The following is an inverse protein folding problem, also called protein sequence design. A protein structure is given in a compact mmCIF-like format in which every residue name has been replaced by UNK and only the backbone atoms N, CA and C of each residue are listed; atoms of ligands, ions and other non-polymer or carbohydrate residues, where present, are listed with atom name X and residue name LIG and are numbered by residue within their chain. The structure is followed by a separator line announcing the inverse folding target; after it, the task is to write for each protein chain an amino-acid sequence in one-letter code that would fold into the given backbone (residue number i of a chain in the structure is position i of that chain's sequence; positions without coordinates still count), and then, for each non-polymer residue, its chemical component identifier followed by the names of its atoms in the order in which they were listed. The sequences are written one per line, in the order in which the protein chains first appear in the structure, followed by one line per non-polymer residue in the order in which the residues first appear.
data_IF_431075980424
#
_entry.id   IF_431075980424
#
_cell.length_a   1.000
_cell.length_b   1.000
_cell.length_c   1.000
_cell.angle_alpha   90.00
_cell.angle_beta   90.00
_cell.angle_gamma   90.00
#
_symmetry.space_group_name_H-M   'P 1'
#
loop_
_entity.id
_entity.type
_entity.pdbx_description
1 polymer ?
#
# COMPACT_ATOMS: atom_id res chain seq x y z
N UNK A 1 -18.36 -11.37 11.05
CA UNK A 1 -18.55 -10.16 12.54
C UNK A 1 -18.37 -8.75 11.43
N UNK A 2 -19.61 -7.80 11.56
CA UNK A 2 -19.33 -6.33 10.75
C UNK A 2 -19.10 -5.71 12.16
N UNK A 3 -17.19 -5.01 12.11
CA UNK A 3 -16.64 -4.35 13.08
C UNK A 3 -17.23 -3.08 12.97
N UNK A 4 -17.16 -1.80 13.79
CA UNK A 4 -17.27 -0.36 13.47
C UNK A 4 -15.73 0.67 13.41
N UNK A 5 -14.75 -0.44 14.04
CA UNK A 5 -13.34 -0.04 13.70
C UNK A 5 -13.07 -1.40 13.69
N UNK A 6 -11.09 -1.46 13.02
CA UNK A 6 -10.62 -2.67 13.27
C UNK A 6 -9.32 -2.24 12.92
N UNK A 7 -8.21 -2.70 13.63
CA UNK A 7 -6.78 -2.37 13.19
C UNK A 7 -6.56 -4.16 12.75
N UNK A 8 -4.76 -3.37 12.29
CA UNK A 8 -4.15 -4.63 11.68
C UNK A 8 -3.14 -4.12 11.15
N UNK A 9 -2.13 -5.30 11.73
CA UNK A 9 -0.58 -4.98 11.17
C UNK A 9 -0.20 -6.06 10.45
N UNK A 10 0.46 -6.18 9.00
CA UNK A 10 0.49 -7.26 8.12
C UNK A 10 1.77 -6.78 7.62
N UNK A 11 2.68 -8.02 7.76
CA UNK A 11 4.37 -7.59 6.49
C UNK A 11 4.20 -8.66 5.95
N UNK A 12 4.72 -8.36 4.89
CA UNK A 12 5.01 -8.98 3.15
C UNK A 12 5.83 -9.00 2.71
N UNK A 13 6.61 -10.16 2.52
CA UNK A 13 7.89 -10.78 2.56
C UNK A 13 7.95 -10.76 0.83
N UNK A 14 7.06 -10.83 0.02
CA UNK A 14 6.69 -10.77 -1.47
C UNK A 14 6.27 -9.37 -1.67
N UNK A 15 6.78 -8.70 -3.11
CA UNK A 15 5.36 -8.20 -3.35
C UNK A 15 4.04 -8.38 -3.76
N UNK A 16 3.12 -7.85 -3.76
CA UNK A 16 2.31 -7.79 -3.33
C UNK A 16 1.36 -6.84 -4.11
N UNK A 17 1.15 -6.88 -5.37
CA UNK A 17 -0.18 -6.09 -6.23
C UNK A 17 -1.81 -6.32 -6.09
N UNK A 18 -2.19 -5.86 -4.97
CA UNK A 18 -3.80 -5.62 -5.58
C UNK A 18 -4.29 -5.10 -6.36
N UNK A 19 -5.32 -5.94 -6.58
CA UNK A 19 -6.42 -5.41 -7.71
C UNK A 19 -7.25 -4.13 -7.43
N UNK A 20 -7.24 -3.61 -8.29
CA UNK A 20 -8.07 -2.03 -8.44
C UNK A 20 -9.34 -2.37 -8.08
N UNK A 21 -9.61 -2.32 -6.87
CA UNK A 21 -11.70 -2.45 -6.50
C UNK A 21 -11.33 -1.03 -5.48
N UNK A 22 -13.37 -0.60 -5.20
CA UNK A 22 -13.59 0.51 -4.62
C UNK A 22 -13.63 -0.05 -3.35
N UNK A 23 -12.98 0.80 -2.47
CA UNK A 23 -13.11 1.04 -0.95
C UNK A 23 -14.49 0.93 -0.16
N UNK A 24 -14.58 -0.73 0.66
CA UNK A 24 -15.92 -0.67 1.38
C UNK A 24 -15.93 -0.06 2.84
N UNK A 25 -14.76 0.60 3.07
CA UNK A 25 -14.25 1.10 4.52
C UNK A 25 -13.27 2.30 3.99
N UNK A 26 -13.47 3.33 4.79
CA UNK A 26 -12.16 4.17 5.12
C UNK A 26 -11.37 3.61 5.80
N UNK A 27 -10.19 4.08 5.10
CA UNK A 27 -8.41 3.21 5.47
C UNK A 27 -7.48 4.53 6.23
N UNK A 28 -6.79 3.84 6.90
CA UNK A 28 -5.83 4.84 7.29
C UNK A 28 -4.73 4.12 7.70
N UNK A 29 -3.49 3.91 6.33
CA UNK A 29 -2.54 3.19 6.19
C UNK A 29 -1.21 4.19 6.84
N UNK A 30 -0.39 3.53 7.59
CA UNK A 30 0.89 3.73 7.89
C UNK A 30 2.16 2.73 7.72
N UNK A 31 3.28 2.97 7.05
CA UNK A 31 3.89 2.07 6.66
C UNK A 31 5.11 2.08 7.73
N UNK A 32 5.37 1.02 8.09
CA UNK A 32 6.60 0.56 9.41
C UNK A 32 7.67 0.73 8.52
N UNK A 33 7.85 -0.13 7.92
CA UNK A 33 9.00 -0.28 6.79
C UNK A 33 8.95 -0.50 5.39
N UNK A 34 9.71 -0.57 4.48
CA UNK A 34 9.78 -0.92 3.21
C UNK A 34 8.83 0.33 2.32
N UNK A 35 8.15 -0.13 1.16
CA UNK A 35 7.85 0.56 0.29
C UNK A 35 6.26 0.55 -0.05
N UNK A 36 4.77 1.06 -0.14
CA UNK A 36 3.89 0.89 -0.78
C UNK A 36 3.63 2.29 -1.92
N UNK A 37 2.83 1.49 -2.79
CA UNK A 37 2.82 2.54 -3.63
C UNK A 37 0.79 2.53 -3.65
N UNK A 38 0.19 3.29 -3.84
CA UNK A 38 -1.39 3.77 -3.60
C UNK A 38 -1.23 4.25 -4.57
N UNK A 39 -2.16 3.75 -5.69
CA UNK A 39 -3.15 4.46 -6.86
C UNK A 39 -4.40 4.92 -6.71
N UNK A 40 -4.32 6.28 -7.17
CA UNK A 40 -6.03 6.47 -7.34
C UNK A 40 -6.42 7.20 -8.43
N UNK A 41 -7.07 7.00 -8.82
CA UNK A 41 -7.52 7.36 -10.16
C UNK A 41 -6.37 7.42 -11.21
N UNK A 42 -5.46 8.50 -11.66
CA UNK A 42 -4.57 8.43 -12.35
C UNK A 42 -2.91 8.89 -12.01
N UNK A 43 -3.14 9.37 -10.47
CA UNK A 43 -2.09 9.50 -10.00
C UNK A 43 -1.69 8.02 -8.83
N UNK A 44 -0.70 8.25 -8.72
CA UNK A 44 0.47 6.87 -7.82
C UNK A 44 1.13 7.82 -6.73
N UNK A 45 0.37 6.90 -5.53
CA UNK A 45 1.34 7.82 -4.29
C UNK A 45 2.11 6.63 -3.95
N UNK A 46 3.28 7.17 -3.15
CA UNK A 46 4.08 6.05 -2.32
C UNK A 46 4.68 6.75 -1.33
N UNK A 47 4.46 5.80 -0.27
CA UNK A 47 4.17 5.97 1.10
C UNK A 47 6.00 5.30 1.44
N UNK A 48 6.42 5.49 1.87
CA UNK A 48 8.16 5.74 2.90
C UNK A 48 7.42 4.95 4.16
N UNK A 49 8.93 4.51 5.16
CA UNK A 49 8.82 4.23 6.29
C UNK A 49 8.62 5.71 6.95
N UNK A 50 7.56 5.05 7.94
CA UNK A 50 6.98 6.20 8.56
C UNK A 50 6.14 7.38 8.06
N UNK A 51 5.43 7.31 6.73
CA UNK A 51 4.51 7.86 6.43
C UNK A 51 3.07 7.08 6.23
N UNK A 52 2.39 7.97 6.41
CA UNK A 52 0.84 7.90 6.87
C UNK A 52 -0.22 7.94 5.55
N UNK A 53 -1.44 7.59 5.05
CA UNK A 53 -2.00 7.92 3.74
C UNK A 53 -3.74 7.48 4.50
N UNK A 54 -4.40 8.65 4.15
CA UNK A 54 -5.53 8.20 4.21
C UNK A 54 -6.58 7.65 2.62
N UNK A 55 -7.22 6.62 3.15
CA UNK A 55 -7.94 6.40 1.68
C UNK A 55 -9.62 6.23 1.90
N UNK A 56 -10.84 7.12 1.67
CA UNK A 56 -12.15 7.24 2.12
C UNK A 56 -12.68 6.19 0.93
N UNK A 57 -13.67 6.06 2.01
CA UNK A 57 -14.93 5.09 2.09
C UNK A 57 -14.96 5.29 -0.01
N UNK A 58 -15.64 4.34 -0.48
CA UNK A 58 -16.22 4.31 -2.29
C UNK A 58 -14.82 5.09 -3.25
N UNK A 59 -13.38 5.46 -2.76
CA UNK A 59 -12.60 5.25 -3.14
C UNK A 59 -11.74 4.15 -4.23
N UNK A 60 -11.69 4.48 -5.64
CA UNK A 60 -11.50 3.35 -6.30
C UNK A 60 -9.54 3.20 -6.52
N UNK A 61 -9.26 2.70 -5.39
CA UNK A 61 -7.55 2.56 -5.50
C UNK A 61 -6.95 0.86 -5.76
N UNK A 62 -5.85 0.65 -6.11
CA UNK A 62 -4.93 -0.31 -5.83
C UNK A 62 -3.76 -0.13 -5.07
N UNK A 63 -3.17 -0.84 -4.65
CA UNK A 63 -1.92 -0.70 -3.53
C UNK A 63 -1.58 -2.36 -3.77
N UNK A 64 0.12 -1.56 -3.83
CA UNK A 64 0.75 -2.86 -4.11
C UNK A 64 2.24 -2.43 -2.97
N UNK A 65 2.35 -4.05 -2.46
CA UNK A 65 3.92 -3.57 -1.52
C UNK A 65 4.93 -4.25 -1.88
N UNK A 66 6.08 -3.75 -1.60
CA UNK A 66 7.17 -4.26 -1.88
C UNK A 66 7.41 -5.27 -1.10
N UNK A 67 8.50 -6.17 -1.17
CA UNK A 67 8.97 -7.17 -0.78
C UNK A 67 9.34 -6.24 0.79
N UNK A 68 9.27 -7.08 1.97
CA UNK A 68 9.56 -6.41 3.63
C UNK A 68 8.85 -5.09 3.83
N UNK A 69 7.97 -5.04 3.12
CA UNK A 69 6.89 -3.75 3.49
C UNK A 69 6.07 -4.56 5.03
N UNK A 70 5.72 -3.65 6.07
CA UNK A 70 4.94 -3.76 7.35
C UNK A 70 4.20 -2.77 7.08
N UNK A 71 2.99 -3.16 7.09
CA UNK A 71 1.56 -2.23 7.01
C UNK A 71 0.78 -2.15 8.36
N UNK A 72 1.07 -0.70 8.76
CA UNK A 72 -0.53 -0.56 10.11
C UNK A 72 -1.56 -0.34 9.15
N UNK A 73 -2.66 -1.02 9.09
CA UNK A 73 -4.14 -0.30 8.30
C UNK A 73 -5.14 -0.26 9.75
N UNK A 74 -5.76 1.07 9.89
CA UNK A 74 -7.30 0.90 10.31
C UNK A 74 -8.32 1.08 9.38
N UNK A 75 -9.16 -0.05 9.48
CA UNK A 75 -10.24 0.23 8.64
C UNK A 75 -11.99 0.91 9.40
N UNK A 76 -12.36 1.61 8.62
CA UNK A 76 -13.44 2.17 9.26
C UNK A 76 -14.64 1.79 8.99
N UNK A 77 -15.54 1.50 10.02
CA UNK A 77 -16.75 0.78 8.55
C UNK A 77 -17.45 2.20 8.34
N UNK A 78 -18.44 1.72 7.21
CA UNK A 78 -19.22 3.04 6.12
C UNK A 78 -20.56 2.72 7.50
N UNK A 79 -20.59 1.95 8.28
CA UNK A 79 -21.75 2.43 9.34
C UNK A 79 -21.63 3.62 10.28
N UNK A 80 -20.24 3.67 10.39
CA UNK A 80 -19.82 4.78 11.58
C UNK A 80 -20.44 6.28 11.21
N UNK A 81 -20.83 6.83 11.99
CA UNK A 81 -21.99 7.66 11.68
C UNK A 81 -20.79 9.50 11.88
N UNK A 82 -19.89 9.25 12.16
CA UNK A 82 -19.05 10.52 12.19
C UNK A 82 -18.50 10.85 10.72
N UNK A 83 -18.63 12.47 10.60
CA UNK A 83 -17.86 12.86 9.32
C UNK A 83 -16.78 12.49 9.16
N UNK A 84 -15.83 11.54 8.37
CA UNK A 84 -14.40 11.60 7.76
C UNK A 84 -14.04 12.40 6.98
N UNK A 85 -13.07 12.67 6.56
CA UNK A 85 -12.49 13.01 5.23
C UNK A 85 -12.63 12.68 3.97
N UNK A 86 -13.45 13.51 3.09
CA UNK A 86 -13.93 12.74 1.73
C UNK A 86 -12.56 12.98 0.79
N UNK A 87 -11.41 13.91 0.87
CA UNK A 87 -10.27 13.80 0.17
C UNK A 87 -9.33 12.58 0.47
N UNK A 88 -8.60 11.96 -0.31
CA UNK A 88 -7.38 11.03 -0.14
C UNK A 88 -5.92 11.67 0.28
N UNK A 89 -5.27 11.34 0.51
CA UNK A 89 -3.82 11.71 0.44
C UNK A 89 -2.93 11.62 1.57
N UNK A 90 -1.89 12.31 1.63
CA UNK A 90 -0.71 11.90 2.88
C UNK A 90 -1.44 12.90 4.29
N UNK A 91 -1.40 12.01 5.28
CA UNK A 91 -1.41 12.36 6.16
C UNK A 91 -0.37 12.45 7.21
N UNK A 92 -0.22 13.67 8.03
CA UNK A 92 0.98 14.07 9.12
C UNK A 92 0.26 13.44 10.87
N UNK A 93 0.66 11.82 11.08
CA UNK A 93 0.57 11.79 12.52
C UNK A 93 0.48 12.83 13.12
N UNK A 94 -0.34 12.51 14.54
CA UNK A 94 -0.22 13.15 15.45
C UNK A 94 0.90 12.45 16.23
N UNK A 95 1.44 13.01 17.33
CA UNK A 95 1.81 12.56 18.74
C UNK A 95 1.16 11.43 18.80
N UNK A 96 -0.04 11.24 19.22
CA UNK A 96 -0.96 10.51 20.24
C UNK A 96 -1.56 9.52 18.89
N UNK A 97 -1.53 9.91 17.80
CA UNK A 97 -2.09 8.71 16.29
C UNK A 97 -1.09 7.63 16.61
N UNK A 98 0.36 8.42 15.92
CA UNK A 98 1.68 7.42 16.55
C UNK A 98 1.68 6.60 17.74
N UNK A 99 1.65 7.33 18.69
CA UNK A 99 1.70 6.41 19.99
C UNK A 99 0.73 5.52 20.27
N UNK A 100 -0.48 6.01 19.70
CA UNK A 100 -1.44 4.79 19.45
C UNK A 100 -1.05 3.14 18.13
N UNK A 101 -0.84 3.80 17.40
CA UNK A 101 -0.77 3.15 16.22
C UNK A 101 0.40 1.78 16.82
N UNK A 102 1.62 2.61 17.54
CA UNK A 102 2.43 2.02 18.06
C UNK A 102 2.32 0.59 18.86
N UNK A 103 0.96 1.28 20.31
CA UNK A 103 0.55 0.57 21.29
C UNK A 103 -0.53 -0.87 20.69
N UNK A 104 -1.58 -0.25 19.56
CA UNK A 104 -2.32 -1.04 19.08
C UNK A 104 -1.60 -2.37 18.97
N UNK A 105 -0.37 -2.46 18.11
CA UNK A 105 0.33 -3.86 17.75
C UNK A 105 0.52 -4.81 18.76
N UNK A 106 0.88 -4.29 20.35
CA UNK A 106 0.98 -4.61 21.04
C UNK A 106 0.11 -5.55 22.24
N UNK A 107 -0.86 -4.82 21.77
CA UNK A 107 -1.92 -5.15 21.92
C UNK A 107 -2.71 -6.35 22.04
N UNK A 108 -3.18 -6.95 23.25
CA UNK A 108 -4.13 -8.69 22.26
C UNK A 108 -5.28 -8.10 21.16
N UNK A 109 -5.99 -8.65 20.73
CA UNK A 109 -7.00 -8.44 19.74
C UNK A 109 -8.13 -8.52 20.49
N UNK A 110 -9.01 -7.69 20.31
CA UNK A 110 -10.53 -7.51 21.27
C UNK A 110 -10.26 -7.76 23.17
N UNK A 111 -9.18 -6.97 23.22
CA UNK A 111 -9.12 -6.40 24.68
C UNK A 111 -9.57 -5.32 24.62
N UNK A 112 -10.39 -4.85 26.00
CA UNK A 112 -10.69 -3.68 26.34
C UNK A 112 -9.47 -2.56 25.82
N UNK A 113 -8.38 -2.70 26.27
CA UNK A 113 -8.03 -1.72 26.17
C UNK A 113 -7.65 -1.69 24.10
N UNK A 114 -7.58 -2.57 23.48
CA UNK A 114 -7.36 -2.00 21.98
C UNK A 114 -8.94 -1.46 21.79
N UNK A 115 -9.91 -2.08 22.63
CA UNK A 115 -11.49 -0.76 22.08
C UNK A 115 -11.07 0.43 22.42
N UNK A 116 -10.83 0.97 23.42
CA UNK A 116 -10.71 2.11 24.09
C UNK A 116 -9.52 2.88 23.27
N UNK A 117 -8.40 2.47 22.75
CA UNK A 117 -7.04 2.66 21.79
C UNK A 117 -7.88 2.99 20.10
N UNK A 118 -8.60 1.96 20.01
CA UNK A 118 -9.56 2.35 18.64
C UNK A 118 -10.12 3.27 18.57
N UNK A 119 -11.20 3.43 20.10
CA UNK A 119 -12.24 4.90 20.25
C UNK A 119 -11.68 6.22 19.83
N UNK A 120 -10.31 6.20 20.26
CA UNK A 120 -9.20 7.53 20.09
C UNK A 120 -8.52 7.67 18.97
N UNK A 121 -8.32 6.52 18.29
CA UNK A 121 -7.62 6.85 17.40
C UNK A 121 -9.18 7.20 16.26
N UNK A 122 -10.26 6.68 16.14
CA UNK A 122 -11.22 6.74 15.89
C UNK A 122 -11.61 8.32 15.41
N UNK A 123 -11.50 9.07 16.68
CA UNK A 123 -11.86 10.20 16.97
C UNK A 123 -10.60 11.27 15.98
N UNK A 124 -9.17 10.45 16.45
CA UNK A 124 -8.25 11.19 15.53
C UNK A 124 -8.41 11.35 14.03
N UNK A 125 -9.30 10.23 13.82
CA UNK A 125 -9.38 10.34 12.19
C UNK A 125 -10.18 11.20 11.67
N UNK A 126 -10.89 12.22 12.38
CA UNK A 126 -11.91 12.68 11.96
C UNK A 126 -11.15 13.88 11.65
N UNK A 127 -10.29 14.39 12.07
CA UNK A 127 -9.46 15.62 12.45
C UNK A 127 -8.23 15.82 11.18
N UNK A 128 -7.98 14.60 10.43
CA UNK A 128 -6.84 14.60 9.58
C UNK A 128 -7.51 15.41 8.67
N UNK A 129 -6.15 15.83 8.01
CA UNK A 129 -6.40 16.79 6.59
C UNK A 129 -5.10 16.15 6.00
N UNK A 130 -5.93 15.07 4.97
CA UNK A 130 -5.31 14.66 3.52
C UNK A 130 -4.92 15.45 2.87
N UNK A 131 -3.44 15.42 2.69
CA UNK A 131 -2.67 16.07 1.45
C UNK A 131 -2.81 15.54 -0.17
N UNK A 132 -3.41 16.09 -0.71
CA UNK A 132 -3.46 15.07 -2.46
C UNK A 132 -2.16 15.66 -3.29
N UNK A 133 -0.90 15.66 -2.80
CA UNK A 133 0.28 16.34 -3.44
C UNK A 133 1.16 15.06 -3.33
N UNK A 134 1.55 14.69 -4.43
CA UNK A 134 2.87 13.16 -4.73
C UNK A 134 4.20 13.81 -4.37
N UNK A 135 5.17 12.93 -3.24
CA UNK A 135 6.32 13.71 -3.06
C UNK A 135 7.27 12.71 -4.65
N UNK A 136 8.16 13.31 -4.21
CA UNK A 136 9.13 13.93 -5.67
C UNK A 136 9.29 12.23 -5.88
N UNK A 137 9.65 11.71 -4.89
CA UNK A 137 9.84 9.96 -5.47
C UNK A 137 8.26 9.76 -5.94
N UNK A 138 7.11 9.70 -5.45
CA UNK A 138 6.45 9.58 -6.06
C UNK A 138 6.24 9.84 -7.67
N UNK A 139 6.70 10.84 -8.09
CA UNK A 139 6.86 11.29 -9.41
C UNK A 139 7.56 10.53 -9.88
N UNK A 140 9.10 10.17 -9.77
CA UNK A 140 9.95 9.45 -10.24
C UNK A 140 9.62 7.89 -10.55
N UNK A 141 8.66 7.26 -9.74
CA UNK A 141 8.14 6.07 -9.29
C UNK A 141 6.86 5.93 -10.43
N UNK A 142 6.30 7.38 -10.73
CA UNK A 142 5.14 7.17 -11.47
C UNK A 142 5.56 7.62 -12.89
N UNK A 143 6.63 8.13 -13.33
CA UNK A 143 7.44 8.07 -15.09
C UNK A 143 8.23 7.04 -15.21
N UNK A 144 8.34 5.68 -14.00
CA UNK A 144 9.04 4.66 -14.34
C UNK A 144 8.45 3.92 -15.40
N UNK A 145 9.78 2.99 -16.38
CA UNK A 145 9.77 2.49 -17.39
C UNK A 145 10.59 1.81 -17.09
N UNK A 146 10.35 0.00 -18.08
CA UNK A 146 11.52 -0.95 -18.29
C UNK A 146 13.01 -0.27 -18.42
N UNK A 147 12.93 0.67 -19.14
CA UNK A 147 14.24 1.56 -19.81
C UNK A 147 15.02 2.51 -18.63
N UNK A 148 13.91 2.83 -17.55
CA UNK A 148 14.36 3.75 -16.41
C UNK A 148 15.40 3.01 -15.83
N UNK A 149 16.27 4.00 -15.74
CA UNK A 149 17.96 3.88 -15.21
C UNK A 149 18.35 4.99 -13.79
N UNK A 150 17.21 6.03 -13.45
CA UNK A 150 17.34 6.63 -12.56
C UNK A 150 17.13 6.38 -11.22
N UNK A 151 16.29 5.25 -11.23
CA UNK A 151 15.98 4.63 -9.55
C UNK A 151 16.60 3.78 -9.23
N UNK A 152 16.69 3.14 -7.85
CA UNK A 152 17.10 2.34 -7.12
C UNK A 152 16.82 0.83 -7.27
N UNK A 153 17.89 0.43 -7.82
CA UNK A 153 17.71 -1.29 -8.43
C UNK A 153 16.79 -1.87 -7.86
N UNK A 154 16.86 -2.51 -6.72
CA UNK A 154 15.38 -3.15 -5.61
C UNK A 154 14.74 -2.66 -6.44
N UNK A 155 13.94 -0.65 -6.05
CA UNK A 155 12.43 -1.00 -6.90
C UNK A 155 12.32 -0.92 -8.39
N UNK A 156 13.45 -1.15 -9.20
CA UNK A 156 13.56 -0.89 -10.64
C UNK A 156 13.37 -2.47 -10.67
N UNK A 157 13.74 -3.50 -10.13
CA UNK A 157 13.07 -4.69 -10.50
C UNK A 157 11.75 -5.20 -9.71
N UNK A 158 11.14 -4.59 -8.53
CA UNK A 158 9.94 -5.29 -8.20
C UNK A 158 9.13 -4.24 -9.29
N UNK A 159 9.38 -2.74 -9.80
CA UNK A 159 8.60 -2.46 -10.58
C UNK A 159 8.47 -3.29 -11.98
N UNK A 160 9.51 -3.87 -12.29
CA UNK A 160 9.62 -4.95 -13.54
C UNK A 160 8.53 -6.29 -13.31
N UNK A 161 8.96 -6.65 -12.37
CA UNK A 161 8.01 -7.61 -11.65
C UNK A 161 6.75 -7.56 -12.10
N UNK A 162 6.69 -6.31 -11.17
CA UNK A 162 4.95 -5.96 -11.15
C UNK A 162 4.16 -5.46 -12.55
N UNK A 163 5.26 -5.13 -13.62
CA UNK A 163 4.59 -4.72 -14.71
C UNK A 163 4.40 -6.03 -15.54
N UNK A 164 5.64 -6.87 -15.52
CA UNK A 164 5.62 -8.96 -15.81
C UNK A 164 4.04 -9.35 -15.48
N UNK A 165 3.87 -9.11 -14.18
CA UNK A 165 2.76 -9.71 -13.39
C UNK A 165 1.00 -9.25 -13.97
N UNK A 166 0.93 -7.83 -14.25
CA UNK A 166 -0.03 -7.24 -15.18
C UNK A 166 -0.02 -7.95 -16.10
N UNK A 167 1.36 -7.53 -17.05
CA UNK A 167 0.81 -8.33 -18.44
C UNK A 167 0.35 -9.54 -18.55
N UNK A 168 0.83 -10.22 -18.09
CA UNK A 168 0.39 -11.95 -18.07
C UNK A 168 -0.81 -11.87 -17.26
N UNK A 169 -1.22 -11.14 -16.32
CA UNK A 169 -3.06 -10.96 -15.72
C UNK A 169 -3.94 -10.14 -16.99
N UNK A 170 -3.23 -9.99 -17.95
CA UNK A 170 -4.13 -8.76 -18.73
C UNK A 170 -3.99 -10.35 -20.39
N UNK A 171 -3.54 -11.50 -20.22
CA UNK A 171 -3.44 -12.30 -21.17
C UNK A 171 -2.32 -12.40 -22.05
N UNK A 172 -1.12 -11.37 -22.13
CA UNK A 172 0.18 -11.33 -22.80
C UNK A 172 1.11 -12.93 -22.74
N UNK A 173 1.31 -13.36 -23.45
CA UNK A 173 2.22 -14.32 -23.55
C UNK A 173 3.05 -14.12 -22.69
N UNK A 174 4.40 -15.30 -22.24
CA UNK A 174 5.11 -15.24 -21.50
C UNK A 174 6.33 -14.49 -22.24
N UNK A 175 6.65 -15.05 -23.57
CA UNK A 175 7.70 -15.34 -24.12
C UNK A 175 7.85 -13.64 -24.71
N UNK A 176 6.73 -13.05 -25.18
CA UNK A 176 6.79 -11.54 -25.05
C UNK A 176 7.11 -10.89 -23.63
N UNK A 177 6.63 -10.75 -23.05
CA UNK A 177 6.81 -10.43 -21.63
C UNK A 177 8.09 -10.58 -21.00
N UNK A 178 9.24 -11.77 -21.27
CA UNK A 178 10.22 -11.71 -20.73
C UNK A 178 11.20 -11.37 -21.81
N UNK A 179 11.11 -11.02 -23.35
CA UNK A 179 11.86 -10.40 -24.46
C UNK A 179 11.71 -9.24 -24.15
N UNK A 180 10.45 -8.12 -24.21
CA UNK A 180 10.86 -6.68 -23.45
C UNK A 180 11.40 -6.63 -22.30
N UNK A 181 10.80 -7.45 -21.01
CA UNK A 181 11.11 -6.53 -19.93
C UNK A 181 12.51 -7.10 -19.32
N UNK A 182 12.91 -8.52 -19.44
CA UNK A 182 13.67 -9.07 -19.26
C UNK A 182 15.09 -9.65 -20.17
N UNK A 183 15.01 -9.15 -21.67
CA UNK A 183 15.94 -8.93 -22.75
C UNK A 183 16.27 -10.74 -23.04
N UNK A 184 15.23 -11.00 -22.88
CA UNK A 184 14.78 -12.43 -23.36
C UNK A 184 15.19 -13.53 -22.55
N UNK A 185 15.90 -12.88 -21.11
CA UNK A 185 16.48 -14.36 -20.40
C UNK A 185 15.69 -14.46 -19.69
N UNK A 186 15.02 -15.98 -19.80
CA UNK A 186 13.77 -16.88 -19.15
C UNK A 186 14.87 -16.57 -18.05
N UNK A 187 15.62 -17.38 -17.59
CA UNK A 187 16.27 -17.83 -16.31
C UNK A 187 16.26 -16.86 -15.37
N UNK A 188 16.85 -15.57 -15.49
CA UNK A 188 16.53 -14.29 -14.93
C UNK A 188 15.36 -13.74 -14.77
N UNK A 189 14.81 -13.85 -15.53
CA UNK A 189 13.21 -13.57 -15.28
C UNK A 189 12.22 -14.62 -14.03
N UNK A 190 12.74 -15.98 -14.02
CA UNK A 190 12.15 -16.95 -13.32
C UNK A 190 12.72 -16.77 -11.75
N UNK A 191 14.22 -16.73 -11.86
CA UNK A 191 14.79 -16.20 -10.44
C UNK A 191 14.57 -14.78 -9.62
N UNK A 192 14.30 -13.80 -10.64
CA UNK A 192 13.52 -12.70 -9.97
C UNK A 192 11.94 -12.89 -9.69
N UNK A 193 11.44 -13.19 -10.66
CA UNK A 193 10.28 -13.57 -9.90
C UNK A 193 10.03 -14.32 -8.68
N UNK A 194 11.03 -15.43 -8.79
CA UNK A 194 10.90 -16.21 -7.33
C UNK A 194 11.04 -15.66 -6.12
N UNK A 195 12.17 -14.56 -6.35
CA UNK A 195 12.72 -13.95 -5.41
C UNK A 195 11.68 -13.00 -4.95
N UNK A 196 10.94 -12.11 -5.90
CA UNK A 196 9.95 -10.73 -5.49
C UNK A 196 8.69 -11.45 -5.65
N UNK A 197 8.08 -12.53 -6.00
CA UNK A 197 7.19 -12.52 -5.73
C UNK A 197 6.78 -14.34 -4.91
N UNK A 198 7.77 -14.53 -4.82
CA UNK A 198 7.37 -16.32 -4.19
C UNK A 198 7.28 -17.11 -4.89
N UNK A 199 6.94 -17.19 -6.37
CA UNK A 199 6.48 -18.17 -7.30
C UNK A 199 7.22 -17.49 -8.62
N UNK A 200 7.14 -18.70 -9.70
CA UNK A 200 7.75 -18.23 -11.21
C UNK A 200 6.33 -17.34 -11.70
N UNK A 201 6.56 -16.42 -12.78
CA UNK A 201 6.00 -15.85 -13.57
C UNK A 201 4.44 -16.37 -14.15
#
# INVERSE_FOLDING_TARGET
MNYAIEFKRESFSHLTAMARKRSLKHKWLLVRSGLALIKMGKQEFCLQPNQSFWIPQNSLCSITLFPGTQLDALDVSVRVRETFPYSAGYVTLSALSLAIFNKLAEVAPRSEEQLELLAVLRREATQIRPLFEPSELCKQLSRWSPQSHELDKEWHMALLVREAQKRMLSGGKKEQVVSELFSGDEQQCNVICEMLLGKTL
#
